data_IF_198525372572
#
_entry.id   IF_198525372572
#
_cell.length_a   1.000
_cell.length_b   1.000
_cell.length_c   1.000
_cell.angle_alpha   90.00
_cell.angle_beta   90.00
_cell.angle_gamma   90.00
#
_symmetry.space_group_name_H-M   'P 1'
#
loop_
_entity.id
_entity.type
_entity.pdbx_description
1 polymer ?
#
# COMPACT_ATOMS: atom_id res chain seq x y z
N UNK A 1 5.14 -7.27 -15.45
CA UNK A 1 5.30 -7.36 -13.77
C UNK A 1 6.42 -6.96 -13.73
N UNK A 2 6.01 -6.83 -12.53
CA UNK A 2 7.20 -6.01 -11.43
C UNK A 2 8.27 -6.76 -11.66
N UNK A 3 7.98 -8.26 -10.87
CA UNK A 3 9.59 -9.22 -11.26
C UNK A 3 10.12 -9.01 -12.42
N UNK A 4 9.45 -8.67 -13.46
CA UNK A 4 10.61 -8.85 -15.25
C UNK A 4 10.78 -7.72 -14.91
N UNK A 5 10.24 -6.72 -15.13
CA UNK A 5 11.01 -5.56 -14.39
C UNK A 5 11.70 -5.15 -13.98
N UNK A 6 11.76 -5.75 -13.00
CA UNK A 6 12.90 -5.69 -11.59
C UNK A 6 14.08 -6.33 -12.23
N UNK A 7 13.79 -7.61 -13.10
CA UNK A 7 14.73 -8.51 -13.89
C UNK A 7 15.62 -7.73 -14.90
N UNK A 8 14.44 -6.83 -15.31
CA UNK A 8 14.77 -6.07 -16.39
C UNK A 8 16.33 -5.09 -15.96
N UNK A 9 15.64 -4.58 -15.46
CA UNK A 9 16.56 -3.67 -14.61
C UNK A 9 18.22 -4.07 -13.65
N UNK A 10 17.98 -5.29 -13.08
CA UNK A 10 19.03 -5.82 -12.70
C UNK A 10 19.81 -6.52 -13.64
N UNK A 11 19.70 -7.00 -14.88
CA UNK A 11 19.99 -7.06 -16.47
C UNK A 11 20.80 -6.25 -16.29
N UNK A 12 20.18 -4.64 -16.77
CA UNK A 12 20.87 -3.91 -17.51
C UNK A 12 21.37 -2.64 -16.53
N UNK A 13 21.87 -3.31 -15.38
CA UNK A 13 22.67 -2.74 -14.32
C UNK A 13 21.88 -1.47 -13.90
N UNK A 14 20.66 -1.28 -13.58
CA UNK A 14 19.81 0.12 -13.29
C UNK A 14 19.26 -0.14 -11.95
N UNK A 15 19.22 0.77 -10.98
CA UNK A 15 18.85 0.76 -10.03
C UNK A 15 17.40 1.30 -9.86
N UNK A 16 16.43 0.43 -9.36
CA UNK A 16 15.09 0.89 -8.88
C UNK A 16 15.03 1.57 -7.53
N UNK A 17 14.72 2.45 -7.74
CA UNK A 17 14.80 3.85 -6.66
C UNK A 17 13.04 3.71 -6.28
N UNK A 18 12.61 3.53 -5.34
CA UNK A 18 11.18 3.54 -5.04
C UNK A 18 10.55 5.16 -4.82
N UNK A 19 9.43 5.75 -5.38
CA UNK A 19 8.92 6.66 -5.22
C UNK A 19 8.04 7.22 -4.24
N UNK A 20 7.25 5.53 -3.90
CA UNK A 20 6.26 5.85 -2.73
C UNK A 20 6.81 5.64 -1.18
N UNK A 21 6.39 6.76 -0.89
CA UNK A 21 6.54 7.52 0.64
C UNK A 21 7.27 6.36 1.94
N UNK A 22 6.49 5.19 1.90
CA UNK A 22 6.93 4.36 2.24
C UNK A 22 7.78 3.19 2.24
N UNK A 23 7.62 3.31 0.86
CA UNK A 23 9.15 2.08 0.37
C UNK A 23 10.44 2.77 -0.16
N UNK A 24 10.04 4.21 -0.25
CA UNK A 24 11.49 4.87 -0.36
C UNK A 24 11.41 5.27 1.36
N UNK A 25 10.96 5.21 2.24
CA UNK A 25 11.60 5.49 3.69
C UNK A 25 12.53 4.15 4.20
N UNK A 26 12.00 3.38 3.77
CA UNK A 26 12.36 1.64 3.85
C UNK A 26 13.86 1.54 2.96
N UNK A 27 13.75 2.13 1.45
CA UNK A 27 14.86 2.29 0.81
C UNK A 27 16.32 3.15 1.76
N UNK A 28 15.45 4.38 2.27
CA UNK A 28 16.39 4.67 3.12
C UNK A 28 17.08 4.36 3.93
N UNK A 29 16.09 3.68 4.81
CA UNK A 29 16.66 3.10 6.15
C UNK A 29 17.21 2.09 5.41
N UNK A 30 17.68 1.22 4.63
CA UNK A 30 18.65 0.16 4.40
C UNK A 30 19.70 1.09 3.37
N UNK A 31 19.43 1.99 3.16
CA UNK A 31 20.80 2.88 2.32
C UNK A 31 22.13 2.44 3.24
N UNK A 32 23.21 1.83 2.97
CA UNK A 32 24.26 1.67 3.24
C UNK A 32 24.30 0.09 4.58
N UNK A 33 23.55 -0.32 4.88
CA UNK A 33 23.08 -1.45 5.43
C UNK A 33 23.28 -2.92 4.84
N UNK A 34 23.54 -3.67 6.27
CA UNK A 34 23.67 -5.32 5.13
C UNK A 34 22.15 -6.07 5.13
N UNK A 35 21.66 -6.26 4.01
CA UNK A 35 20.39 -6.65 4.40
C UNK A 35 19.98 -7.72 4.73
N UNK A 36 21.23 -8.65 5.01
CA UNK A 36 20.91 -9.89 5.95
C UNK A 36 20.90 -9.76 7.01
N UNK A 37 21.04 -8.41 7.95
CA UNK A 37 20.51 -8.17 9.21
C UNK A 37 19.32 -7.81 9.23
N UNK A 38 18.68 -7.18 8.54
CA UNK A 38 17.48 -7.28 8.48
C UNK A 38 16.44 -8.17 8.79
N UNK A 39 15.58 -8.01 10.13
CA UNK A 39 14.84 -8.83 10.99
C UNK A 39 13.50 -8.60 10.12
N UNK A 40 12.96 -7.34 10.40
CA UNK A 40 11.56 -7.25 9.77
C UNK A 40 11.62 -5.44 9.52
N UNK A 41 10.83 -5.51 8.42
CA UNK A 41 10.13 -4.28 7.89
C UNK A 41 8.65 -3.72 8.90
N UNK A 42 8.43 -2.34 8.83
CA UNK A 42 7.08 -2.10 9.95
C UNK A 42 6.82 -0.80 8.46
N UNK A 43 5.53 -1.36 7.89
CA UNK A 43 4.69 -0.47 7.26
C UNK A 43 4.18 0.44 7.96
N UNK A 44 4.27 1.83 8.12
CA UNK A 44 3.28 2.53 8.80
C UNK A 44 2.17 2.82 7.85
N UNK A 45 0.72 3.20 8.14
CA UNK A 45 -0.24 3.52 7.36
C UNK A 45 -1.20 4.91 8.75
N UNK A 46 -1.83 5.96 7.48
CA UNK A 46 -2.32 6.28 8.81
C UNK A 46 -4.15 5.83 9.42
N UNK A 47 -4.39 5.01 8.62
CA UNK A 47 -5.57 4.23 9.02
C UNK A 47 -7.14 5.27 8.12
N UNK A 48 -6.63 5.90 7.47
CA UNK A 48 -7.91 6.64 6.69
C UNK A 48 -8.31 7.50 7.34
N UNK A 49 -9.46 8.29 6.60
CA UNK A 49 -10.63 9.25 7.38
C UNK A 49 -11.60 8.51 8.91
N UNK A 50 -11.57 7.11 8.53
CA UNK A 50 -12.18 6.18 9.34
C UNK A 50 -12.22 5.43 10.36
N UNK A 51 -10.80 5.84 10.80
CA UNK A 51 -10.12 5.13 11.86
C UNK A 51 -10.94 4.83 12.90
N UNK A 52 -11.68 6.27 13.34
CA UNK A 52 -12.51 6.09 14.48
C UNK A 52 -14.08 6.24 14.81
N UNK A 53 -14.10 5.70 13.10
CA UNK A 53 -15.68 5.38 12.89
C UNK A 53 -16.26 4.40 13.19
N UNK A 54 -17.28 4.73 14.15
CA UNK A 54 -17.94 2.91 14.48
C UNK A 54 -18.21 1.83 13.00
N UNK A 55 -17.81 0.70 13.32
CA UNK A 55 -18.20 -0.27 11.84
C UNK A 55 -19.40 -0.35 11.30
N UNK A 56 -20.04 -0.27 12.55
CA UNK A 56 -22.00 -0.47 11.90
C UNK A 56 -22.68 0.95 11.46
N UNK A 57 -21.52 1.88 11.11
CA UNK A 57 -21.83 3.31 10.51
C UNK A 57 -21.41 2.97 8.52
N UNK A 58 -20.43 2.05 8.68
CA UNK A 58 -19.68 1.83 7.05
C UNK A 58 -20.57 1.80 5.91
N UNK A 59 -21.58 1.69 6.26
CA UNK A 59 -22.73 1.52 5.01
C UNK A 59 -23.33 2.71 5.05
N UNK A 60 -23.09 3.80 5.48
CA UNK A 60 -23.25 5.40 5.25
C UNK A 60 -22.11 6.15 4.99
N UNK A 61 -21.02 5.37 4.55
CA UNK A 61 -19.85 5.97 4.41
C UNK A 61 -20.22 6.77 2.90
N UNK A 62 -20.00 7.95 2.90
CA UNK A 62 -20.06 8.66 1.24
C UNK A 62 -18.70 8.93 0.55
N UNK A 63 -19.04 8.85 -1.23
CA UNK A 63 -17.54 8.72 -1.10
C UNK A 63 -16.88 10.35 -1.08
N UNK A 64 -17.80 11.44 -0.95
CA UNK A 64 -17.32 12.71 -0.07
C UNK A 64 -16.22 12.73 1.06
N UNK A 65 -17.18 11.78 2.05
CA UNK A 65 -16.57 11.70 3.01
C UNK A 65 -15.25 10.86 2.59
N UNK A 66 -15.02 9.90 2.36
CA UNK A 66 -13.82 8.95 1.82
C UNK A 66 -12.83 9.74 0.98
N UNK A 67 -13.11 11.12 0.20
CA UNK A 67 -12.01 11.39 -0.51
C UNK A 67 -11.76 12.93 0.67
N UNK A 68 -11.72 12.63 1.83
CA UNK A 68 -11.29 13.35 3.15
C UNK A 68 -9.86 13.10 4.23
N UNK A 69 -9.00 12.95 3.29
CA UNK A 69 -8.04 12.13 3.94
C UNK A 69 -7.28 13.10 5.17
N UNK A 70 -6.89 12.97 6.31
CA UNK A 70 -6.89 14.13 7.53
C UNK A 70 -5.35 14.62 7.34
N UNK A 71 -4.41 13.33 6.76
CA UNK A 71 -2.83 14.22 6.21
C UNK A 71 -2.76 14.60 5.15
N UNK A 72 -2.69 13.67 4.02
CA UNK A 72 -2.74 13.68 2.69
C UNK A 72 -3.65 14.30 2.01
N UNK A 73 -3.09 15.41 0.46
CA UNK A 73 -4.38 15.70 -0.46
C UNK A 73 -3.97 14.73 -1.51
N UNK A 74 -4.73 14.02 -1.72
CA UNK A 74 -4.52 12.76 -3.02
C UNK A 74 -5.91 12.65 -3.63
N UNK A 75 -5.55 12.11 -4.84
CA UNK A 75 -6.06 11.69 -6.14
C UNK A 75 -7.31 11.04 -5.46
N UNK A 76 -8.47 10.71 -5.76
CA UNK A 76 -9.91 10.42 -5.47
C UNK A 76 -9.39 8.64 -5.54
N UNK A 77 -9.08 7.76 -6.19
CA UNK A 77 -8.65 6.81 -5.83
C UNK A 77 -7.99 6.00 -4.96
N UNK A 78 -6.68 6.68 -4.86
CA UNK A 78 -5.62 6.25 -3.74
C UNK A 78 -6.40 7.13 -2.38
N UNK A 79 -7.38 8.12 -2.16
CA UNK A 79 -7.90 8.55 -0.77
C UNK A 79 -9.28 7.51 -0.54
N UNK A 80 -9.80 6.56 -1.48
CA UNK A 80 -10.59 5.29 -0.78
C UNK A 80 -9.67 4.31 -0.55
N UNK A 81 -8.63 3.91 -1.33
CA UNK A 81 -7.16 3.17 -0.69
C UNK A 81 -7.12 2.80 0.42
N UNK A 82 -6.51 4.33 1.08
CA UNK A 82 -6.10 4.90 2.08
C UNK A 82 -7.51 4.55 3.28
N UNK A 83 -8.58 4.91 2.73
CA UNK A 83 -9.85 4.65 4.00
C UNK A 83 -10.34 2.99 3.93
N UNK A 84 -9.80 2.27 2.94
CA UNK A 84 -10.23 0.61 3.06
C UNK A 84 -8.87 0.45 3.83
N UNK A 85 -7.83 0.62 3.87
CA UNK A 85 -6.94 0.25 3.84
C UNK A 85 -6.22 -0.75 2.67
N UNK A 86 -6.81 -0.79 1.58
CA UNK A 86 -6.31 -1.49 0.53
C UNK A 86 -4.77 -0.58 -0.03
N UNK A 87 -4.64 0.48 -0.08
CA UNK A 87 -3.40 0.92 -0.41
C UNK A 87 -2.40 -0.20 0.41
N UNK A 88 -2.15 -0.02 1.66
CA UNK A 88 -1.49 -1.13 2.45
C UNK A 88 -1.65 -2.33 1.72
N UNK A 89 -1.98 -2.61 1.60
CA UNK A 89 -2.45 -4.44 0.92
C UNK A 89 -1.58 -4.42 -0.30
N UNK A 90 -1.68 -3.16 -1.24
CA UNK A 90 -0.77 -2.96 -2.53
C UNK A 90 0.64 -2.82 -2.08
N UNK A 91 0.66 -2.08 -1.18
CA UNK A 91 2.08 -1.79 -0.57
C UNK A 91 3.14 -3.28 0.08
N UNK A 92 2.15 -4.05 0.83
CA UNK A 92 2.52 -4.90 1.22
C UNK A 92 3.00 -6.00 0.19
N UNK A 93 2.48 -5.93 -0.61
CA UNK A 93 2.74 -6.71 -2.39
C UNK A 93 4.29 -6.03 -2.95
N UNK A 94 4.00 -4.94 -2.92
CA UNK A 94 5.22 -3.70 -3.30
C UNK A 94 6.49 -4.20 -2.76
N UNK A 95 6.25 -4.13 -1.40
CA UNK A 95 7.56 -4.63 -0.52
C UNK A 95 8.04 -5.76 -0.33
N UNK A 96 7.29 -6.61 -1.02
CA UNK A 96 7.77 -8.45 -0.37
C UNK A 96 8.85 -8.32 -1.98
N UNK A 97 8.33 -7.64 -3.47
CA UNK A 97 9.14 -7.51 -4.27
C UNK A 97 10.19 -6.77 -4.66
N UNK A 98 10.12 -5.37 -4.51
CA UNK A 98 10.99 -4.18 -3.88
C UNK A 98 12.03 -4.50 -3.16
N UNK A 99 12.28 -5.19 -1.53
CA UNK A 99 13.45 -5.94 -1.06
C UNK A 99 13.37 -7.03 -0.86
N UNK A 100 12.84 -7.97 -1.69
CA UNK A 100 12.84 -9.07 -1.93
C UNK A 100 13.18 -9.83 -0.06
N UNK A 101 12.15 -9.36 0.72
CA UNK A 101 11.63 -9.87 1.73
C UNK A 101 10.64 -10.75 1.75
N UNK A 102 10.63 -11.78 2.84
CA UNK A 102 9.09 -12.72 3.06
C UNK A 102 8.06 -11.89 4.00
N UNK A 103 6.98 -12.82 3.72
CA UNK A 103 5.72 -11.65 4.11
C UNK A 103 5.84 -11.94 6.01
N UNK A 104 6.00 -13.28 6.32
CA UNK A 104 6.17 -12.95 7.67
C UNK A 104 7.30 -12.21 8.48
N UNK A 105 8.02 -11.23 7.41
CA UNK A 105 8.88 -10.04 8.13
C UNK A 105 8.38 -9.36 7.52
N UNK A 106 6.83 -9.00 7.21
CA UNK A 106 6.84 -7.36 7.31
C UNK A 106 5.61 -6.77 8.20
N UNK A 107 5.09 -6.13 9.18
CA UNK A 107 4.46 -6.06 9.49
C UNK A 107 3.81 -4.32 9.53
N UNK A 108 2.48 -4.67 9.33
CA UNK A 108 1.76 -2.89 9.10
C UNK A 108 1.09 -2.55 10.68
N UNK A 109 1.80 -1.51 10.82
CA UNK A 109 1.07 -0.53 11.44
C UNK A 109 0.65 0.86 11.25
N UNK A 110 -0.77 1.13 12.28
CA UNK A 110 -1.23 2.27 12.00
C UNK A 110 -0.91 3.50 12.77
N UNK A 111 -0.49 4.38 12.06
CA UNK A 111 0.51 5.62 12.42
C UNK A 111 -0.48 6.95 11.90
N UNK A 112 -1.69 7.25 13.31
CA UNK A 112 -2.42 8.45 12.55
C UNK A 112 -2.04 9.96 11.90
N UNK A 113 -0.69 10.11 12.89
CA UNK A 113 -0.07 11.50 12.38
C UNK A 113 0.78 11.26 11.18
N UNK A 114 1.14 10.30 10.60
CA UNK A 114 1.60 10.09 9.33
C UNK A 114 3.08 10.65 9.26
N UNK A 115 4.00 10.74 10.19
CA UNK A 115 4.99 11.38 10.10
C UNK A 115 6.37 10.22 10.14
N UNK A 116 5.60 8.86 10.43
CA UNK A 116 6.80 8.01 10.64
C UNK A 116 6.63 7.64 9.12
N UNK A 117 7.24 7.38 8.10
CA UNK A 117 6.56 7.14 7.08
C UNK A 117 6.89 5.03 6.54
N UNK A 118 7.73 4.74 7.18
CA UNK A 118 8.07 3.40 7.44
C UNK A 118 9.36 3.70 8.50
N UNK A 119 9.62 1.65 9.04
CA UNK A 119 10.90 1.42 10.08
C UNK A 119 11.19 -0.15 9.30
N UNK A 120 12.82 -0.11 10.02
CA UNK A 120 13.53 -1.35 9.69
C UNK A 120 13.99 -1.55 11.06
N UNK A 121 13.32 -2.90 11.64
CA UNK A 121 13.95 -3.26 12.42
C UNK A 121 15.45 -3.96 12.24
N UNK A 122 16.63 -4.21 13.18
CA UNK A 122 17.44 -5.38 12.95
C UNK A 122 17.88 -6.11 14.17
N UNK A 123 18.86 -7.42 13.64
CA UNK A 123 18.80 -8.38 14.55
C UNK A 123 19.05 -8.07 15.56
N UNK A 124 19.65 -6.67 15.76
CA UNK A 124 20.32 -6.66 16.98
C UNK A 124 19.86 -6.34 17.85
N UNK A 125 18.30 -5.89 17.50
CA UNK A 125 17.19 -5.30 18.32
C UNK A 125 16.85 -3.84 18.05
N UNK A 126 17.76 -2.92 17.31
CA UNK A 126 17.93 -1.66 16.87
C UNK A 126 16.87 -1.54 15.76
N UNK A 127 16.34 -0.16 15.71
CA UNK A 127 15.55 0.78 15.10
C UNK A 127 16.28 1.75 13.71
N UNK A 128 15.69 1.47 12.78
CA UNK A 128 15.98 2.62 11.88
C UNK A 128 14.54 3.07 11.56
N UNK A 129 13.78 4.56 11.41
CA UNK A 129 12.63 5.20 11.25
C UNK A 129 13.01 6.15 10.18
N UNK A 130 12.39 6.27 9.34
CA UNK A 130 12.18 7.86 8.57
C UNK A 130 11.37 8.01 8.59
N UNK A 131 11.49 9.60 9.20
CA UNK A 131 10.59 10.60 9.39
C UNK A 131 10.54 12.21 8.44
N UNK A 132 9.46 12.68 8.25
CA UNK A 132 8.75 13.39 7.34
C UNK A 132 7.40 14.10 7.56
N UNK A 133 7.55 15.67 7.14
CA UNK A 133 6.19 15.40 6.72
C UNK A 133 5.25 14.84 5.62
N UNK A 134 3.67 15.17 5.64
CA UNK A 134 3.45 14.29 4.73
C UNK A 134 2.86 14.70 3.25
N UNK A 135 4.71 14.58 2.41
CA UNK A 135 4.28 15.27 1.15
C UNK A 135 5.38 14.43 0.10
N UNK A 136 4.54 14.70 -1.07
CA UNK A 136 5.41 13.62 -1.86
C UNK A 136 6.35 14.66 -2.75
N UNK A 137 6.59 15.57 -2.71
CA UNK A 137 8.31 15.82 -3.21
C UNK A 137 9.25 15.16 -2.31
N UNK A 138 9.20 15.13 -1.03
CA UNK A 138 10.02 14.51 -0.32
C UNK A 138 10.73 13.35 -1.25
N UNK A 139 10.27 12.28 -1.09
CA UNK A 139 10.28 11.03 -1.73
C UNK A 139 10.93 10.98 -3.56
N UNK A 140 10.02 11.89 -4.03
CA UNK A 140 10.02 11.94 -5.53
C UNK A 140 11.19 12.79 -5.78
N UNK A 141 11.71 14.14 -5.34
CA UNK A 141 13.07 14.89 -5.29
C UNK A 141 13.99 13.58 -4.88
N UNK A 142 14.00 12.63 -4.20
CA UNK A 142 15.07 12.01 -3.45
C UNK A 142 15.08 10.89 -4.30
N UNK A 143 14.51 10.06 -5.00
CA UNK A 143 14.34 9.43 -6.12
C UNK A 143 15.39 10.26 -7.05
N UNK A 144 14.95 11.35 -7.53
CA UNK A 144 15.71 11.82 -8.98
C UNK A 144 16.82 12.17 -8.67
N UNK A 145 17.32 12.59 -7.43
CA UNK A 145 18.50 12.84 -6.73
C UNK A 145 19.47 11.90 -6.23
N UNK A 146 19.11 10.94 -5.99
CA UNK A 146 19.96 9.93 -5.18
C UNK A 146 21.48 9.32 -6.15
N UNK A 147 22.20 9.51 -5.61
CA UNK A 147 21.98 9.67 -3.94
C UNK A 147 22.08 10.56 -3.01
N UNK A 148 22.62 11.93 -3.73
CA UNK A 148 22.22 12.97 -2.96
C UNK A 148 20.95 13.62 -2.51
N UNK A 149 21.27 14.20 -1.39
CA UNK A 149 19.85 15.21 -1.08
C UNK A 149 20.08 16.88 -1.52
N UNK A 150 19.06 17.09 -1.84
CA UNK A 150 18.76 18.58 -2.49
C UNK A 150 18.01 19.39 -1.28
N UNK A 151 17.85 20.79 -1.26
CA UNK A 151 17.10 21.77 -0.76
C UNK A 151 15.67 21.08 -1.46
N UNK A 152 14.85 21.37 -0.12
CA UNK A 152 12.97 20.99 -0.64
C UNK A 152 12.82 22.32 0.07
N UNK A 153 11.45 23.00 -0.26
CA UNK A 153 10.74 23.76 -0.08
C UNK A 153 9.80 22.92 1.27
N UNK A 154 9.58 21.70 1.41
CA UNK A 154 9.00 21.06 2.31
C UNK A 154 9.24 21.90 3.68
N UNK A 155 8.79 21.78 4.84
CA UNK A 155 8.70 22.43 6.12
C UNK A 155 9.84 21.16 6.76
N UNK A 156 10.12 21.53 8.16
CA UNK A 156 10.84 21.00 9.06
C UNK A 156 9.51 20.31 10.42
N UNK A 157 9.75 19.07 10.68
CA UNK A 157 9.01 18.65 11.74
C UNK A 157 9.28 19.64 13.39
N UNK A 158 8.54 19.71 13.93
CA UNK A 158 8.56 20.51 15.20
C UNK A 158 8.67 19.22 16.25
N UNK A 159 9.75 18.76 16.65
CA UNK A 159 9.83 17.77 17.56
C UNK A 159 9.18 18.16 19.30
N UNK A 160 9.42 19.55 19.85
CA UNK A 160 8.82 19.72 20.73
C UNK A 160 7.71 19.43 21.11
N UNK A 161 6.57 19.61 20.11
CA UNK A 161 4.69 19.13 19.98
C UNK A 161 4.85 17.63 19.03
N UNK A 162 5.65 17.09 19.12
CA UNK A 162 5.47 15.80 18.24
C UNK A 162 4.87 14.81 18.86
N UNK A 163 3.40 14.17 18.56
CA UNK A 163 3.20 12.72 19.36
C UNK A 163 3.60 11.59 18.28
N UNK A 164 3.74 10.36 18.66
CA UNK A 164 4.07 9.35 17.89
C UNK A 164 3.26 8.30 18.11
N UNK A 165 1.86 7.77 18.10
CA UNK A 165 0.93 6.47 17.89
C UNK A 165 1.00 5.65 17.33
N UNK A 166 1.45 4.61 17.58
CA UNK A 166 1.37 3.07 17.13
C UNK A 166 0.00 2.22 17.36
N UNK A 167 -0.62 1.90 16.38
CA UNK A 167 -1.71 0.73 17.08
C UNK A 167 -1.56 -0.17 15.70
N UNK A 168 -2.49 -1.53 16.27
CA UNK A 168 -2.01 -2.55 15.85
C UNK A 168 -3.26 -2.62 14.98
N UNK A 169 -3.35 -2.27 13.81
CA UNK A 169 -4.32 -2.46 12.51
C UNK A 169 -5.63 -3.96 13.57
N UNK A 170 -6.73 -3.03 13.01
CA UNK A 170 -7.98 -3.80 13.43
C UNK A 170 -9.12 -4.54 11.93
N UNK A 171 -8.42 -5.76 12.41
CA UNK A 171 -9.11 -6.84 10.79
C UNK A 171 -10.21 -6.65 10.23
N UNK A 172 -11.29 -6.66 11.89
CA UNK A 172 -12.58 -6.57 11.57
C UNK A 172 -13.34 -5.16 10.64
N UNK A 173 -12.24 -4.12 11.42
CA UNK A 173 -12.30 -2.66 10.40
C UNK A 173 -11.83 -2.90 9.06
N UNK A 174 -10.48 -3.30 8.90
CA UNK A 174 -9.80 -3.64 7.60
C UNK A 174 -9.28 -4.74 6.99
N UNK A 175 -10.71 -5.67 6.58
CA UNK A 175 -10.71 -7.16 6.17
C UNK A 175 -9.60 -7.30 5.31
N UNK A 176 -9.50 -6.24 4.22
CA UNK A 176 -8.72 -6.74 3.05
C UNK A 176 -7.49 -6.93 3.38
N UNK A 177 -6.58 -6.40 4.77
CA UNK A 177 -5.43 -6.97 5.22
C UNK A 177 -4.90 -8.21 5.22
N UNK A 178 -6.39 -9.20 6.20
CA UNK A 178 -6.50 -10.45 6.14
C UNK A 178 -6.34 -11.29 4.93
N UNK A 179 -7.18 -10.68 4.21
CA UNK A 179 -7.58 -11.45 2.63
C UNK A 179 -6.25 -11.30 1.88
N UNK A 180 -5.09 -9.81 2.00
CA UNK A 180 -3.78 -9.95 0.92
C UNK A 180 -2.86 -10.64 1.52
N UNK A 181 -2.85 -10.98 2.83
CA UNK A 181 -2.10 -11.89 3.22
C UNK A 181 -2.33 -13.73 2.94
N UNK A 182 -3.46 -13.90 2.59
CA UNK A 182 -3.93 -14.94 2.21
C UNK A 182 -3.59 -14.99 0.70
N UNK A 183 -4.05 -14.27 -0.22
CA UNK A 183 -4.04 -14.43 -1.24
C UNK A 183 -2.23 -14.71 -1.62
N UNK A 184 -1.30 -13.79 -1.17
CA UNK A 184 0.36 -14.02 -1.18
C UNK A 184 0.90 -15.36 -0.97
N UNK A 185 0.30 -15.86 0.19
CA UNK A 185 0.51 -17.38 0.58
C UNK A 185 -0.20 -17.89 -0.28
N UNK A 186 -1.56 -18.03 -0.62
CA UNK A 186 -1.93 -19.21 -1.79
C UNK A 186 -1.50 -19.02 -2.86
N UNK A 187 -0.85 -17.33 -4.00
CA UNK A 187 -0.13 -17.49 -4.94
C UNK A 187 -0.93 -17.33 -6.33
N UNK A 188 0.02 -17.72 -7.35
CA UNK A 188 -1.11 -17.29 -8.79
C UNK A 188 -1.56 -16.38 -9.54
N UNK A 189 -2.30 -16.16 -9.80
CA UNK A 189 -2.94 -14.61 -10.09
C UNK A 189 -3.62 -13.63 -9.38
N UNK A 190 -3.99 -14.29 -7.86
CA UNK A 190 -5.19 -14.25 -6.91
C UNK A 190 -4.51 -12.40 -6.58
N UNK A 191 -3.31 -11.63 -6.37
CA UNK A 191 -2.96 -10.48 -6.15
C UNK A 191 -3.08 -9.64 -7.04
N UNK A 192 -2.86 -10.22 -8.62
CA UNK A 192 -3.37 -9.16 -9.46
C UNK A 192 -4.85 -9.09 -9.83
N UNK A 193 -5.58 -10.21 -9.40
CA UNK A 193 -7.54 -10.38 -9.81
C UNK A 193 -7.77 -9.08 -8.32
N UNK A 194 -7.12 -9.32 -7.46
CA UNK A 194 -7.57 -8.13 -6.64
C UNK A 194 -7.27 -7.25 -6.41
N UNK A 195 -5.63 -6.44 -6.85
CA UNK A 195 -5.57 -4.90 -7.47
C UNK A 195 -7.15 -4.70 -8.81
N UNK A 196 -6.85 -5.39 -9.71
CA UNK A 196 -7.70 -4.95 -10.90
C UNK A 196 -9.38 -4.86 -10.41
N UNK A 197 -9.78 -5.89 -9.89
CA UNK A 197 -11.44 -5.72 -8.68
C UNK A 197 -11.27 -4.43 -8.23
N UNK A 198 -10.49 -4.12 -7.62
CA UNK A 198 -10.11 -2.63 -7.01
C UNK A 198 -10.46 -1.98 -7.92
N UNK A 199 -9.75 -1.45 -8.61
CA UNK A 199 -9.49 -0.51 -9.53
C UNK A 199 -11.15 0.20 -10.24
N UNK A 200 -12.29 -1.07 -10.36
CA UNK A 200 -13.47 -1.03 -10.80
C UNK A 200 -14.14 -0.80 -9.77
N UNK A 201 -14.39 -1.30 -8.88
CA UNK A 201 -15.21 -1.58 -7.86
C UNK A 201 -15.10 -0.30 -6.91
N UNK A 202 -13.94 0.71 -6.57
CA UNK A 202 -13.45 2.00 -6.37
C UNK A 202 -14.31 2.86 -7.24
N UNK A 203 -14.27 2.72 -8.46
CA UNK A 203 -14.64 3.43 -9.31
C UNK A 203 -16.26 3.33 -9.21
N UNK A 204 -16.81 2.32 -9.35
CA UNK A 204 -18.71 2.12 -8.87
C UNK A 204 -18.32 2.93 -7.54
N UNK A 205 -18.09 2.88 -6.57
CA UNK A 205 -17.93 3.14 -5.27
C UNK A 205 -18.12 4.87 -5.51
N UNK A 206 -17.51 5.37 -6.26
CA UNK A 206 -16.84 6.85 -6.42
C UNK A 206 -18.34 7.73 -7.21
N UNK A 207 -18.93 6.52 -7.79
CA UNK A 207 -20.22 6.58 -9.02
C UNK A 207 -21.12 6.50 -8.36
N UNK A 208 -21.46 6.31 -6.84
CA UNK A 208 -22.46 6.30 -6.14
C UNK A 208 -23.36 5.16 -6.11
N UNK A 209 -22.61 3.96 -6.83
CA UNK A 209 -23.62 2.89 -7.89
C UNK A 209 -23.41 1.37 -6.59
N UNK A 210 -22.76 2.14 -5.86
CA UNK A 210 -22.46 0.84 -4.51
C UNK A 210 -22.31 1.49 -2.66
N UNK A 211 -22.04 1.18 -1.81
CA UNK A 211 -21.68 1.40 -0.52
C UNK A 211 -20.41 1.09 -0.55
N UNK A 212 -19.86 1.80 0.85
CA UNK A 212 -18.05 1.50 1.09
C UNK A 212 -17.89 -0.02 1.71
N UNK A 213 -19.21 -0.75 2.47
CA UNK A 213 -18.91 -2.23 3.04
C UNK A 213 -18.99 -2.91 1.84
N UNK A 214 -19.47 -2.83 0.69
CA UNK A 214 -19.74 -3.42 -0.26
C UNK A 214 -18.15 -3.31 -1.27
N UNK A 215 -17.58 -2.40 -1.30
CA UNK A 215 -16.28 -2.67 -1.58
C UNK A 215 -15.12 -3.73 -1.60
N UNK A 216 -15.29 -4.35 -0.26
CA UNK A 216 -14.92 -5.28 0.32
C UNK A 216 -15.01 -6.85 -0.82
N UNK A 217 -16.44 -6.95 -0.35
CA UNK A 217 -17.24 -7.57 -0.80
C UNK A 217 -17.49 -8.06 -2.16
N UNK A 218 -17.40 -6.93 -2.89
CA UNK A 218 -17.04 -7.40 -4.43
C UNK A 218 -15.62 -7.47 -4.82
N UNK A 219 -14.64 -6.87 -4.24
CA UNK A 219 -13.53 -7.95 -4.52
C UNK A 219 -13.48 -9.04 -3.87
N UNK A 220 -13.54 -9.19 -2.74
CA UNK A 220 -13.74 -10.82 -2.72
C UNK A 220 -14.58 -11.84 -3.45
N UNK A 221 -15.51 -11.43 -4.28
CA UNK A 221 -16.16 -12.13 -5.03
C UNK A 221 -15.12 -12.44 -6.37
N UNK A 222 -14.92 -11.25 -6.69
CA UNK A 222 -14.07 -11.68 -8.25
C UNK A 222 -13.02 -12.09 -7.66
N UNK A 223 -12.62 -12.18 -6.60
CA UNK A 223 -11.16 -12.89 -6.30
C UNK A 223 -11.96 -14.62 -6.52
N UNK A 224 -12.58 -14.89 -5.93
CA UNK A 224 -13.66 -16.31 -5.75
C UNK A 224 -13.23 -16.64 -7.28
N UNK A 225 -14.01 -15.95 -8.17
CA UNK A 225 -14.85 -16.21 -9.24
C UNK A 225 -13.56 -16.32 -10.13
N UNK A 226 -11.85 -15.24 -10.28
CA UNK A 226 -11.11 -15.34 -11.31
C UNK A 226 -9.54 -15.80 -11.15
N UNK A 227 -9.65 -16.48 -9.89
CA UNK A 227 -8.65 -16.33 -9.07
C UNK A 227 -8.02 -18.32 -9.26
N UNK A 228 -6.98 -18.66 -9.78
CA UNK A 228 -6.14 -19.36 -10.18
C UNK A 228 -4.42 -19.69 -9.91
N UNK A 229 -4.02 -20.94 -9.76
CA UNK A 229 -2.72 -21.30 -8.97
C UNK A 229 -1.99 -20.93 -10.24
N UNK A 230 -2.37 -20.80 -11.68
CA UNK A 230 -1.46 -19.99 -12.64
C UNK A 230 -0.78 -18.72 -12.53
N UNK A 231 0.34 -18.39 -12.99
CA UNK A 231 0.86 -17.01 -13.08
C UNK A 231 0.56 -17.16 -14.71
N UNK A 232 -0.32 -15.94 -14.72
CA UNK A 232 -0.54 -15.37 -15.96
C UNK A 232 0.54 -14.91 -16.61
N UNK A 233 0.70 -14.67 -18.15
CA UNK A 233 1.44 -13.86 -18.95
C UNK A 233 0.87 -12.66 -19.13
N UNK A 234 1.63 -11.67 -19.69
CA UNK A 234 1.31 -10.62 -19.80
C UNK A 234 -0.30 -10.20 -20.82
N UNK A 235 -0.04 -11.03 -21.73
CA UNK A 235 -1.54 -10.97 -22.65
C UNK A 235 -2.19 -11.54 -21.49
N UNK A 236 -2.41 -12.26 -21.41
CA UNK A 236 -3.59 -13.42 -20.25
C UNK A 236 -4.05 -12.10 -18.92
N UNK A 237 -2.91 -11.18 -18.52
CA UNK A 237 -3.39 -10.01 -17.55
C UNK A 237 -4.42 -9.20 -18.31
N UNK A 238 -4.11 -8.80 -19.73
CA UNK A 238 -5.00 -7.71 -20.11
C UNK A 238 -6.44 -8.17 -20.61
N UNK A 239 -6.09 -9.77 -21.23
CA UNK A 239 -7.48 -10.97 -20.92
C UNK A 239 -8.21 -10.50 -20.12
N UNK A 240 -7.76 -11.37 -18.65
CA UNK A 240 -8.37 -10.86 -17.15
C UNK A 240 -9.20 -9.57 -16.85
N UNK A 241 -8.07 -8.38 -17.10
CA UNK A 241 -8.49 -7.16 -16.92
C UNK A 241 -9.88 -6.84 -17.39
N UNK A 242 -9.80 -7.17 -18.65
CA UNK A 242 -11.14 -7.02 -19.16
C UNK A 242 -12.26 -7.91 -18.80
N UNK A 243 -12.37 -9.14 -18.69
CA UNK A 243 -13.23 -9.97 -18.03
C UNK A 243 -13.36 -9.67 -16.58
N UNK A 244 -12.42 -9.09 -15.86
CA UNK A 244 -13.30 -8.53 -14.66
C UNK A 244 -14.19 -7.61 -14.90
N UNK A 245 -13.78 -6.40 -15.76
CA UNK A 245 -14.40 -5.28 -15.93
C UNK A 245 -15.80 -5.62 -16.80
N UNK A 246 -15.89 -6.60 -17.30
CA UNK A 246 -17.63 -7.34 -18.23
C UNK A 246 -18.13 -7.83 -17.11
N UNK A 247 -17.39 -8.74 -16.27
CA UNK A 247 -18.22 -9.09 -14.86
C UNK A 247 -19.10 -7.85 -14.14
N UNK A 248 -18.07 -6.90 -13.68
CA UNK A 248 -18.43 -6.35 -13.04
C UNK A 248 -19.52 -5.23 -13.54
N UNK A 249 -19.55 -4.91 -14.89
CA UNK A 249 -20.44 -4.19 -15.51
C UNK A 249 -21.85 -4.61 -15.58
N UNK A 250 -21.91 -5.96 -15.52
CA UNK A 250 -22.92 -7.38 -15.64
C UNK A 250 -23.89 -7.83 -14.43
N UNK A 251 -23.07 -7.22 -13.20
CA UNK A 251 -24.28 -7.50 -11.92
C UNK A 251 -23.93 -5.91 -11.17
#
# INVERSE_FOLDING_TARGET
SVRRQRQMCIRDSVNIIPVDSEHSAIFQCLNGENHKELKKIILTGSGGPFLETPIDKFNTITPDQALKHPNWDMGAKISVDSATMMNKALELIEALWLFNIKLDKIQITIHPQSIVHSMVEFVDGSYKAHLGLPDMKVPIQYALTFPNRKDSSVGSLDFENLNLDFIKPDLERYPILSLVEELINLGGNRVAVMSMANDYVVKRFLDRKISFNEIFYLIQEVVNEFASDDLPSLEELFILDKNIQLYLNSN
#
